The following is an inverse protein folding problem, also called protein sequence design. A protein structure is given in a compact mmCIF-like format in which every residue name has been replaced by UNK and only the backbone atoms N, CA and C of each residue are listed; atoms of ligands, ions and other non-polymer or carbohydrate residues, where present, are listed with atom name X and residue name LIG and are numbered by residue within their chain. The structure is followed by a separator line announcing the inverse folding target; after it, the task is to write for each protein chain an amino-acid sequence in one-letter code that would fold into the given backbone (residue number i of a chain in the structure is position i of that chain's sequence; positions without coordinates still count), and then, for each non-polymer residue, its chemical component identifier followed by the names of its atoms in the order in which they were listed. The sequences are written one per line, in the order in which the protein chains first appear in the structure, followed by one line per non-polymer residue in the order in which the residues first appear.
data_IF_968893847322
#
_entry.id   IF_968893847322
#
_cell.length_a   1.000
_cell.length_b   1.000
_cell.length_c   1.000
_cell.angle_alpha   90.00
_cell.angle_beta   90.00
_cell.angle_gamma   90.00
#
_symmetry.space_group_name_H-M   'P 1'
#
loop_
_entity.id
_entity.type
_entity.pdbx_description
1 polymer ?
#
# COMPACT_ATOMS: atom_id res chain seq x y z
N UNK A 1 -28.28 0.07 11.70
CA UNK A 1 -26.67 -0.37 11.68
C UNK A 1 -27.21 -2.35 10.97
N UNK A 2 -28.33 -2.45 11.29
CA UNK A 2 -28.53 -4.12 10.76
C UNK A 2 -29.14 -3.78 9.21
N UNK A 3 -29.08 -2.96 8.21
CA UNK A 3 -29.10 -2.68 7.21
C UNK A 3 -27.52 -2.90 6.20
N UNK A 4 -26.80 -3.33 6.86
CA UNK A 4 -25.69 -2.75 6.63
C UNK A 4 -25.01 -4.33 6.00
N UNK A 5 -24.78 -4.67 4.85
CA UNK A 5 -24.65 -5.77 4.38
C UNK A 5 -23.11 -5.75 3.97
N UNK A 6 -22.38 -5.32 3.56
CA UNK A 6 -20.68 -4.71 3.76
C UNK A 6 -20.01 -3.40 3.47
N UNK A 7 -19.15 -3.68 4.31
CA UNK A 7 -17.85 -2.28 3.83
C UNK A 7 -16.99 -2.73 2.54
N UNK A 8 -17.23 -0.95 1.79
CA UNK A 8 -16.29 -1.11 0.89
C UNK A 8 -14.85 -0.02 1.53
N UNK A 9 -13.65 0.19 0.78
CA UNK A 9 -13.00 0.89 1.36
C UNK A 9 -12.37 1.37 -0.12
N UNK A 10 -11.99 2.66 0.01
CA UNK A 10 -10.69 3.77 -0.54
C UNK A 10 -10.17 4.34 0.37
N UNK A 11 -9.44 4.77 -0.48
CA UNK A 11 -8.03 6.34 -0.04
C UNK A 11 -7.24 6.09 -0.95
N UNK A 12 -6.57 7.58 -0.59
CA UNK A 12 -5.24 7.55 -0.54
C UNK A 12 -4.30 6.54 -0.82
N UNK A 13 -3.79 6.40 -2.05
CA UNK A 13 -2.71 5.91 -2.42
C UNK A 13 -1.12 6.36 -1.80
N UNK A 14 -0.12 5.74 -2.46
CA UNK A 14 1.34 6.18 -2.08
C UNK A 14 1.55 6.27 -0.89
N UNK A 15 2.79 7.09 -0.41
CA UNK A 15 3.21 6.86 1.33
C UNK A 15 3.83 5.30 1.31
N UNK A 16 4.55 6.05 2.97
CA UNK A 16 5.23 4.79 3.52
C UNK A 16 4.27 5.34 5.34
N UNK A 17 3.35 3.95 5.49
CA UNK A 17 2.51 3.46 6.37
C UNK A 17 3.54 2.23 7.13
N UNK A 18 3.74 2.38 7.72
CA UNK A 18 4.63 1.26 8.97
C UNK A 18 3.99 0.61 9.78
N UNK A 19 3.70 0.08 9.64
CA UNK A 19 3.40 -0.68 11.19
C UNK A 19 4.45 -2.04 11.57
N UNK A 20 4.45 -2.23 13.31
CA UNK A 20 4.96 -3.33 13.90
C UNK A 20 4.15 -4.59 13.48
N UNK A 21 5.01 -5.41 14.22
CA UNK A 21 4.25 -6.95 14.21
C UNK A 21 2.92 -6.76 14.65
N UNK A 22 2.67 -6.06 16.09
CA UNK A 22 1.53 -5.70 16.44
C UNK A 22 0.40 -4.89 15.36
N UNK A 23 0.86 -4.67 14.49
CA UNK A 23 -0.17 -3.73 13.68
C UNK A 23 0.20 -2.33 14.61
N UNK A 24 0.95 -1.49 15.54
CA UNK A 24 0.71 -0.83 16.16
C UNK A 24 1.88 0.62 15.06
N UNK A 25 1.47 1.72 14.60
CA UNK A 25 2.49 2.74 13.65
C UNK A 25 4.01 2.67 14.36
N UNK A 26 4.61 2.39 13.62
CA UNK A 26 5.95 2.56 14.60
C UNK A 26 6.45 4.32 14.23
N UNK A 27 6.33 4.90 13.33
CA UNK A 27 6.11 6.61 13.26
C UNK A 27 4.91 7.01 12.26
N UNK A 28 4.45 8.37 12.85
CA UNK A 28 3.37 9.02 11.34
C UNK A 28 3.81 8.72 9.91
N UNK A 29 2.54 8.29 9.37
CA UNK A 29 2.62 7.89 7.98
C UNK A 29 3.70 9.31 7.50
N UNK A 30 4.21 8.83 6.34
CA UNK A 30 4.52 9.91 4.61
C UNK A 30 3.73 9.31 4.07
N UNK A 31 2.60 10.41 3.67
CA UNK A 31 1.82 9.93 2.89
C UNK A 31 2.34 10.89 1.12
N UNK A 32 1.43 10.94 0.38
CA UNK A 32 1.90 10.98 -1.22
C UNK A 32 2.21 12.47 -1.80
N UNK A 33 2.09 13.40 -0.68
CA UNK A 33 2.58 14.95 -0.45
C UNK A 33 3.84 14.95 0.30
N UNK A 34 4.36 13.89 1.07
CA UNK A 34 5.60 14.15 1.51
C UNK A 34 6.97 14.34 0.54
N UNK A 35 7.07 14.93 0.54
CA UNK A 35 8.59 16.03 -0.33
C UNK A 35 9.81 15.65 -0.13
N UNK A 36 9.93 15.01 0.94
CA UNK A 36 11.29 14.37 1.65
C UNK A 36 12.21 13.65 0.65
N UNK A 37 11.81 12.63 -0.03
CA UNK A 37 12.26 11.52 -0.90
C UNK A 37 12.52 12.16 -2.68
N UNK A 38 12.33 13.58 -2.92
CA UNK A 38 12.25 14.69 -3.61
C UNK A 38 13.28 14.28 -4.69
N UNK A 39 14.01 14.68 -4.10
CA UNK A 39 15.84 14.96 -4.01
C UNK A 39 16.32 13.23 -4.56
N UNK A 40 15.51 12.03 -3.79
CA UNK A 40 16.42 11.21 -4.54
C UNK A 40 15.15 10.68 -5.84
N UNK A 41 14.12 11.36 -5.87
CA UNK A 41 13.42 11.08 -7.11
C UNK A 41 14.23 11.36 -8.12
N UNK A 42 15.19 12.57 -8.48
CA UNK A 42 15.38 13.67 -9.23
C UNK A 42 17.24 12.29 -9.70
N UNK A 43 17.78 11.80 -8.54
CA UNK A 43 18.67 11.01 -8.71
C UNK A 43 18.28 10.09 -9.70
N UNK A 44 17.36 9.30 -9.31
CA UNK A 44 16.56 7.97 -9.61
C UNK A 44 16.28 7.94 -11.56
N UNK A 45 16.03 10.01 -11.53
CA UNK A 45 15.83 10.25 -13.23
C UNK A 45 17.20 9.81 -13.89
N UNK A 46 18.20 10.31 -12.92
CA UNK A 46 19.32 10.53 -13.81
C UNK A 46 20.23 9.43 -13.95
N UNK A 47 20.09 8.21 -12.58
CA UNK A 47 21.08 7.16 -12.54
C UNK A 47 19.99 6.50 -14.04
N UNK A 48 18.56 6.24 -13.88
CA UNK A 48 17.73 5.89 -15.08
C UNK A 48 17.15 4.50 -13.96
N UNK A 49 16.63 4.58 -12.71
CA UNK A 49 16.08 3.74 -12.10
C UNK A 49 14.75 3.81 -12.21
N UNK A 50 14.19 5.13 -12.74
CA UNK A 50 13.26 5.62 -12.71
C UNK A 50 12.56 4.63 -14.19
N UNK A 51 13.23 4.53 -15.35
CA UNK A 51 13.28 3.94 -16.42
C UNK A 51 12.85 2.70 -15.94
N UNK A 52 13.79 1.87 -15.18
CA UNK A 52 13.32 0.66 -14.66
C UNK A 52 11.63 0.71 -13.79
N UNK A 53 11.67 1.33 -12.91
CA UNK A 53 10.63 1.08 -12.31
C UNK A 53 9.05 1.12 -13.34
N UNK A 54 9.31 2.24 -14.51
CA UNK A 54 8.30 2.54 -15.17
C UNK A 54 8.30 1.17 -16.32
N UNK A 55 9.14 0.54 -16.53
CA UNK A 55 8.99 -0.75 -17.59
C UNK A 55 8.61 -1.71 -16.55
N UNK A 56 8.69 -1.80 -15.82
CA UNK A 56 8.15 -3.22 -14.78
C UNK A 56 6.64 -3.05 -14.38
N UNK A 57 6.83 -1.56 -13.33
CA UNK A 57 5.15 -1.00 -12.83
C UNK A 57 4.14 -0.17 -14.02
N UNK A 58 4.80 0.15 -14.79
CA UNK A 58 3.69 1.02 -15.48
C UNK A 58 4.04 2.40 -14.54
N UNK A 59 4.71 2.98 -13.62
CA UNK A 59 4.38 3.66 -12.64
C UNK A 59 5.45 4.72 -12.98
N UNK A 60 5.33 5.92 -13.09
CA UNK A 60 6.16 7.21 -12.99
C UNK A 60 5.98 7.65 -11.40
N UNK A 61 7.93 7.49 -11.43
CA UNK A 61 8.16 7.78 -10.24
C UNK A 61 8.11 9.28 -9.75
N UNK A 62 7.60 9.85 -8.71
CA UNK A 62 8.02 10.88 -7.76
C UNK A 62 8.07 10.51 -6.25
N UNK A 63 8.45 11.54 -5.32
CA UNK A 63 8.83 11.49 -4.19
C UNK A 63 7.90 10.88 -3.09
N UNK A 64 6.94 10.86 -3.00
CA UNK A 64 5.58 10.03 -2.60
C UNK A 64 5.76 8.76 -2.74
N UNK A 65 6.15 7.97 -4.08
CA UNK A 65 6.48 6.72 -3.70
C UNK A 65 6.82 5.37 -2.60
N UNK A 66 6.66 4.56 -1.96
CA UNK A 66 6.97 3.77 -1.10
C UNK A 66 8.40 3.26 -1.22
N UNK A 67 8.77 2.90 -2.39
CA UNK A 67 10.39 2.80 -2.70
C UNK A 67 11.26 3.77 -2.27
N UNK A 68 11.26 4.94 -2.66
CA UNK A 68 11.84 6.23 -2.58
C UNK A 68 11.97 6.76 -1.15
N UNK A 69 10.13 6.43 -0.75
CA UNK A 69 10.30 7.32 0.88
C UNK A 69 10.90 6.07 1.82
N UNK A 70 11.21 4.77 1.42
CA UNK A 70 11.42 3.82 1.85
C UNK A 70 13.05 3.87 2.33
N UNK A 71 13.57 4.35 1.47
CA UNK A 71 14.79 4.51 1.51
C UNK A 71 15.34 5.75 2.36
N UNK A 72 14.63 7.19 1.68
CA UNK A 72 14.68 7.84 2.91
C UNK A 72 14.43 7.82 3.93
N UNK A 73 13.67 6.65 4.91
CA UNK A 73 13.65 6.55 5.82
C UNK A 73 14.14 6.17 6.92
N UNK A 74 14.91 4.67 5.97
CA UNK A 74 16.00 4.16 6.29
C UNK A 74 17.33 4.82 6.52
N UNK A 75 17.74 6.00 5.74
CA UNK A 75 18.79 6.98 6.24
C UNK A 75 18.49 7.87 7.47
N UNK A 76 17.20 9.05 7.78
CA UNK A 76 16.61 9.65 8.24
C UNK A 76 16.49 9.29 9.50
N UNK A 77 15.75 8.28 9.56
CA UNK A 77 14.79 7.39 10.73
C UNK A 77 15.03 6.14 11.04
N UNK A 78 16.58 5.73 10.91
CA UNK A 78 16.39 3.85 10.98
C UNK A 78 15.71 3.57 12.17
N UNK A 79 16.02 4.23 12.90
CA UNK A 79 15.42 3.21 14.54
C UNK A 79 14.33 2.70 14.47
N UNK A 80 13.25 3.22 14.16
CA UNK A 80 11.86 3.83 13.91
C UNK A 80 11.51 2.85 12.55
N UNK A 81 12.33 2.91 11.23
CA UNK A 81 12.22 2.59 10.30
C UNK A 81 11.99 0.74 9.98
N UNK A 82 13.47 0.40 10.68
CA UNK A 82 13.96 -1.07 11.03
C UNK A 82 12.84 -1.97 11.95
N UNK A 83 12.00 -1.06 12.38
CA UNK A 83 10.78 -1.47 13.40
C UNK A 83 9.57 -2.25 12.73
N UNK A 84 9.63 -1.66 11.51
CA UNK A 84 8.40 -2.22 10.41
C UNK A 84 8.47 -3.68 9.95
N UNK A 85 7.35 -4.37 10.22
CA UNK A 85 6.83 -5.48 9.74
C UNK A 85 5.85 -5.59 8.84
N UNK A 86 5.44 -4.84 8.45
CA UNK A 86 4.72 -4.16 7.55
C UNK A 86 4.24 -2.95 6.69
N UNK A 87 4.32 -2.86 5.32
CA UNK A 87 3.76 -1.76 4.99
C UNK A 87 2.42 -1.70 4.42
N UNK A 88 1.30 -0.50 5.16
CA UNK A 88 0.55 -0.97 4.53
C UNK A 88 -0.19 0.64 4.08
N UNK A 89 -0.79 0.29 2.88
CA UNK A 89 -1.45 2.15 2.21
C UNK A 89 -2.84 2.77 3.45
N UNK A 90 -3.33 3.54 3.27
CA UNK A 90 -4.39 4.39 4.07
C UNK A 90 -5.71 3.32 3.80
N UNK A 91 -6.67 2.64 2.95
CA UNK A 91 -7.17 2.10 2.97
C UNK A 91 -7.03 0.74 3.88
N UNK A 92 -5.82 0.05 3.33
CA UNK A 92 -5.18 -1.19 3.99
C UNK A 92 -4.72 -1.14 5.46
N UNK A 93 -4.39 -0.50 5.72
CA UNK A 93 -4.41 0.46 7.69
C UNK A 93 -5.62 0.46 8.04
N UNK A 94 -6.73 0.85 7.47
CA UNK A 94 -8.32 0.94 7.92
C UNK A 94 -8.59 -0.68 7.58
N UNK A 95 -8.95 -1.20 6.90
CA UNK A 95 -9.19 -2.73 6.45
C UNK A 95 -8.25 -3.27 7.83
N UNK A 96 -7.04 -3.25 7.87
CA UNK A 96 -6.54 -4.17 9.16
C UNK A 96 -7.06 -3.64 10.26
N UNK A 97 -7.02 -2.77 11.09
CA UNK A 97 -7.60 -2.24 12.05
C UNK A 97 -9.09 -2.90 12.29
N UNK A 98 -9.73 -3.20 10.90
CA UNK A 98 -11.14 -3.34 11.04
C UNK A 98 -11.59 -5.02 11.29
N UNK A 99 -10.15 -5.52 10.98
CA UNK A 99 -10.72 -7.50 10.50
C UNK A 99 -9.22 -7.78 10.95
N UNK A 100 -8.05 -7.14 11.28
CA UNK A 100 -6.99 -8.14 11.72
C UNK A 100 -5.94 -8.18 10.83
N UNK A 101 -6.47 -8.68 8.98
CA UNK A 101 -5.73 -9.04 7.85
C UNK A 101 -4.89 -8.01 7.57
N UNK A 102 -3.78 -8.35 6.92
CA UNK A 102 -2.67 -7.56 6.27
C UNK A 102 -2.83 -7.88 4.79
N UNK A 103 -3.49 -7.00 3.84
CA UNK A 103 -3.65 -7.68 2.79
C UNK A 103 -3.03 -6.01 2.03
N UNK A 104 -3.56 -6.33 0.83
CA UNK A 104 -3.19 -5.02 -0.28
C UNK A 104 -4.06 -5.48 -1.64
N UNK A 105 -4.34 -4.38 -2.43
CA UNK A 105 -4.63 -4.91 -4.14
C UNK A 105 -3.40 -4.70 -5.03
N UNK A 106 -3.96 -4.78 -6.61
CA UNK A 106 -3.19 -4.58 -7.31
C UNK A 106 -2.85 -2.94 -7.37
N UNK A 107 -4.12 -2.41 -7.34
CA UNK A 107 -4.17 -1.17 -7.85
C UNK A 107 -2.73 -0.05 -6.59
N UNK A 108 -2.89 -0.63 -5.28
CA UNK A 108 -1.86 0.28 -4.48
C UNK A 108 -0.50 -0.84 -4.49
N UNK A 109 -0.39 -1.79 -5.19
CA UNK A 109 0.71 -2.78 -5.16
C UNK A 109 1.80 -2.15 -6.60
N UNK A 110 0.58 -1.85 -7.32
CA UNK A 110 1.24 -0.98 -8.49
C UNK A 110 1.89 0.02 -8.46
N UNK A 111 1.97 0.56 -7.16
CA UNK A 111 2.68 2.06 -6.52
C UNK A 111 4.06 1.65 -6.23
N UNK A 112 4.34 0.43 -6.05
CA UNK A 112 5.73 -0.23 -5.35
C UNK A 112 6.29 -1.04 -6.10
N UNK A 113 6.30 -2.36 -5.98
CA UNK A 113 7.16 -3.27 -7.12
C UNK A 113 6.30 -4.22 -7.81
N UNK A 114 5.14 -4.24 -8.22
CA UNK A 114 4.23 -4.66 -8.89
C UNK A 114 4.61 -5.18 -10.37
N UNK A 115 4.71 -6.09 -10.76
CA UNK A 115 4.79 -6.52 -11.92
C UNK A 115 3.90 -6.73 -12.81
N UNK A 116 3.52 -5.24 -13.84
CA UNK A 116 2.78 -5.14 -14.19
C UNK A 116 2.50 -6.11 -15.58
N UNK A 117 3.34 -6.27 -15.97
CA UNK A 117 3.03 -7.48 -17.13
C UNK A 117 2.84 -8.33 -17.10
N UNK A 118 2.97 -9.25 -15.70
CA UNK A 118 2.37 -10.43 -15.70
C UNK A 118 1.00 -10.25 -14.26
N UNK A 119 1.26 -9.47 -13.08
CA UNK A 119 0.12 -9.44 -12.71
C UNK A 119 0.19 -10.68 -11.32
N UNK A 120 1.53 -11.41 -11.25
CA UNK A 120 1.84 -12.44 -10.53
C UNK A 120 1.96 -12.31 -8.62
N UNK A 121 2.69 -10.97 -8.80
CA UNK A 121 2.91 -10.23 -7.36
C UNK A 121 4.43 -9.27 -7.72
N UNK A 122 5.00 -9.35 -6.57
CA UNK A 122 5.85 -8.02 -6.48
C UNK A 122 7.44 -8.79 -7.05
N UNK A 123 8.24 -7.88 -7.91
CA UNK A 123 9.09 -8.14 -9.11
C UNK A 123 10.22 -7.83 -8.53
N UNK A 124 10.71 -9.24 -7.67
CA UNK A 124 11.98 -9.60 -6.90
C UNK A 124 13.12 -9.03 -7.93
N UNK A 125 13.11 -9.01 -9.30
CA UNK A 125 14.72 -8.84 -10.29
C UNK A 125 14.32 -7.43 -10.27
N UNK A 126 13.12 -6.49 -9.68
CA UNK A 126 13.21 -5.41 -9.36
C UNK A 126 13.86 -4.49 -8.83
N UNK A 127 12.79 -4.91 -7.64
CA UNK A 127 13.50 -5.61 -5.95
C UNK A 127 15.18 -5.27 -5.85
N UNK A 128 15.41 -6.15 -7.00
CA UNK A 128 17.17 -6.52 -6.80
C UNK A 128 17.75 -5.04 -7.54
N UNK A 129 17.71 -5.27 -9.04
CA UNK A 129 18.00 -3.62 -9.01
C UNK A 129 18.01 -2.59 -8.75
N UNK A 130 17.17 -2.27 -7.99
CA UNK A 130 17.05 -1.16 -6.80
C UNK A 130 17.72 -1.32 -5.55
N UNK A 131 18.19 -2.60 -5.65
CA UNK A 131 19.20 -2.94 -4.09
C UNK A 131 18.14 -2.80 -2.87
N UNK A 132 16.76 -3.27 -3.12
CA UNK A 132 15.53 -3.23 -2.42
C UNK A 132 15.12 -4.62 -1.24
N UNK A 133 15.83 -5.57 -2.11
CA UNK A 133 14.77 -6.86 -1.82
C UNK A 133 14.43 -7.37 -0.36
N UNK A 134 15.27 -6.92 0.09
CA UNK A 134 14.58 -6.99 1.94
C UNK A 134 13.34 -6.37 1.80
N UNK A 135 13.13 -5.25 1.14
CA UNK A 135 11.71 -4.38 2.05
C UNK A 135 10.36 -5.19 0.87
N UNK A 136 10.86 -6.24 0.02
CA UNK A 136 9.74 -7.23 0.04
C UNK A 136 9.04 -8.03 0.72
N UNK A 137 9.91 -8.07 2.03
CA UNK A 137 9.24 -8.69 3.02
C UNK A 137 8.32 -7.92 4.00
N UNK A 138 8.27 -6.26 4.12
CA UNK A 138 7.04 -5.74 4.63
C UNK A 138 6.15 -5.63 3.60
N UNK A 139 5.99 -6.28 2.66
CA UNK A 139 4.37 -6.16 1.36
C UNK A 139 3.34 -7.03 2.24
N UNK A 140 2.24 -6.60 1.82
CA UNK A 140 1.34 -7.74 2.45
C UNK A 140 0.98 -8.25 0.98
N UNK A 141 0.11 -9.64 1.18
CA UNK A 141 -0.27 -10.31 0.23
C UNK A 141 -1.49 -9.36 -0.51
N UNK A 142 -1.27 -9.56 -2.06
CA UNK A 142 -2.15 -9.00 -2.95
C UNK A 142 -3.46 -9.87 -3.41
N UNK A 143 -4.13 -9.28 -3.37
CA UNK A 143 -5.86 -9.77 -3.84
C UNK A 143 -6.45 -8.76 -4.44
N UNK A 144 -7.79 -9.17 -4.83
CA UNK A 144 -8.88 -8.31 -5.81
C UNK A 144 -9.02 -7.65 -5.35
N UNK A 145 -9.19 -6.48 -6.11
CA UNK A 145 -9.87 -5.02 -5.12
C UNK A 145 -11.32 -5.42 -4.82
N UNK A 146 -12.24 -6.25 -5.53
CA UNK A 146 -13.57 -6.74 -5.78
C UNK A 146 -13.71 -7.93 -4.18
N UNK A 147 -12.75 -8.72 -4.04
CA UNK A 147 -13.05 -9.49 -3.12
C UNK A 147 -13.04 -9.27 -1.49
N UNK A 148 -14.19 -10.09 -0.93
CA UNK A 148 -13.93 -9.66 1.12
C UNK A 148 -13.06 -9.88 1.25
N UNK A 149 -12.30 -9.42 1.63
CA UNK A 149 -10.63 -9.40 2.31
C UNK A 149 -10.79 -9.90 3.33
N UNK A 150 -12.02 -9.68 4.45
CA UNK A 150 -12.16 -10.45 5.63
C UNK A 150 -13.35 -10.07 6.13
N UNK A 151 -13.25 -10.24 7.40
CA UNK A 151 -14.91 -9.71 8.63
C UNK A 151 -14.68 -9.23 9.60
N UNK A 152 -15.59 -8.28 9.75
CA UNK A 152 -15.05 -7.10 10.90
C UNK A 152 -15.68 -8.14 12.35
N UNK A 153 -14.37 -7.72 13.22
CA UNK A 153 -14.05 -8.21 14.61
C UNK A 153 -15.13 -7.89 15.40
N UNK A 154 -14.77 -8.55 16.56
CA UNK A 154 -15.62 -8.01 17.43
C UNK A 154 -15.59 -6.66 18.09
N UNK A 155 -13.79 -6.59 18.21
CA UNK A 155 -13.01 -5.59 18.77
C UNK A 155 -13.75 -4.30 18.02
N UNK A 156 -13.71 -4.22 16.64
CA UNK A 156 -14.10 -2.97 15.47
C UNK A 156 -15.56 -3.31 15.56
N UNK A 157 -16.19 -3.94 15.72
CA UNK A 157 -18.09 -3.95 16.01
C UNK A 157 -17.98 -2.89 16.85
N UNK A 158 -17.80 -3.59 18.13
CA UNK A 158 -17.94 -2.63 19.09
C UNK A 158 -17.69 -1.04 18.83
N UNK A 159 -16.35 -0.47 18.20
CA UNK A 159 -16.06 0.65 17.93
C UNK A 159 -17.36 1.41 16.86
N UNK A 160 -17.37 0.74 15.83
CA UNK A 160 -17.96 1.28 14.88
C UNK A 160 -19.60 0.89 14.90
N UNK A 161 -20.09 0.38 15.40
CA UNK A 161 -21.54 -0.02 15.89
C UNK A 161 -22.12 -1.00 14.89
N UNK A 162 -21.31 -1.71 14.10
CA UNK A 162 -21.85 -2.69 13.12
C UNK A 162 -21.74 -4.22 13.58
N UNK A 163 -22.52 -5.31 13.03
CA UNK A 163 -22.58 -6.68 13.61
C UNK A 163 -21.27 -7.21 12.97
N UNK A 164 -20.75 -7.75 14.06
CA UNK A 164 -19.73 -8.42 14.01
C UNK A 164 -19.82 -9.03 12.97
N UNK A 165 -18.58 -10.10 12.12
CA UNK A 165 -18.86 -10.30 10.35
C UNK A 165 -19.39 -10.02 9.38
N UNK A 166 -19.58 -8.55 9.81
CA UNK A 166 -19.88 -7.52 8.16
C UNK A 166 -18.68 -7.78 7.63
N UNK A 167 -19.19 -8.47 6.38
CA UNK A 167 -17.99 -8.59 5.04
C UNK A 167 -17.29 -7.12 4.73
N UNK A 168 -15.94 -7.07 4.74
CA UNK A 168 -14.86 -5.97 4.38
C UNK A 168 -14.05 -6.42 3.26
N UNK A 169 -14.55 -5.30 2.13
CA UNK A 169 -14.13 -5.66 0.99
C UNK A 169 -12.49 -5.33 1.02
N UNK A 170 -11.45 -5.61 0.46
CA UNK A 170 -10.11 -5.28 -0.12
C UNK A 170 -10.12 -3.76 -0.94
N UNK A 171 -11.06 -3.15 -1.34
CA UNK A 171 -11.05 -2.02 -1.95
C UNK A 171 -10.11 -1.98 -2.70
N UNK A 172 -9.93 -0.42 -3.42
CA UNK A 172 -9.22 0.09 -4.51
C UNK A 172 -8.84 1.39 -4.09
N UNK A 173 -7.56 2.11 -4.28
CA UNK A 173 -6.91 3.21 -4.91
C UNK A 173 -7.83 4.34 -4.98
N UNK A 174 -8.14 5.47 -4.49
CA UNK A 174 -8.84 6.51 -4.93
C UNK A 174 -9.07 6.63 -6.41
N UNK A 175 -8.21 6.92 -7.21
CA UNK A 175 -7.50 7.29 -8.36
C UNK A 175 -8.39 6.17 -9.40
N UNK A 176 -8.23 4.85 -8.61
CA UNK A 176 -8.65 3.96 -9.68
C UNK A 176 -10.41 3.55 -9.44
N UNK A 177 -10.75 4.07 -8.04
CA UNK A 177 -12.30 3.95 -8.03
C UNK A 177 -12.90 5.55 -8.75
N UNK A 178 -12.23 6.18 -8.57
CA UNK A 178 -12.91 7.12 -9.62
C UNK A 178 -12.93 7.25 -11.30
N UNK A 179 -11.72 6.18 -11.65
CA UNK A 179 -11.43 5.73 -13.15
C UNK A 179 -12.86 4.97 -13.27
N UNK A 180 -12.93 3.95 -12.08
CA UNK A 180 -14.22 2.87 -12.61
C UNK A 180 -15.41 3.85 -11.97
N UNK A 181 -15.36 4.81 -11.56
CA UNK A 181 -16.87 5.69 -11.38
C UNK A 181 -17.19 6.42 -12.63
N UNK A 182 -16.18 6.73 -13.51
CA UNK A 182 -16.30 7.48 -14.50
C UNK A 182 -15.99 6.57 -16.22
N UNK A 183 -16.71 5.35 -15.60
CA UNK A 183 -16.67 3.85 -16.37
C UNK A 183 -15.56 3.25 -17.10
N UNK A 184 -14.43 3.71 -16.78
CA UNK A 184 -13.08 2.93 -16.98
C UNK A 184 -13.36 1.74 -16.44
N UNK A 185 -12.84 0.49 -17.49
CA UNK A 185 -12.75 -0.87 -17.29
C UNK A 185 -14.53 -1.96 -17.88
N UNK A 186 -14.93 -0.90 -18.78
CA UNK A 186 -16.15 -1.18 -19.46
C UNK A 186 -15.98 -1.89 -20.59
#
# INVERSE_FOLDING_TARGET
ADDVVAIGLTGQGDGAWLVDEKGTPVRPAAIWLDGRASQRAEQWNDDGRAVRVFEVTGTKIFGGLFPLLIEELLETDPQNTRRAATHLNCKDWIRFKLTGERLTDYTEASRSYLDAATAEGFSFPLAKDLGQTELLDLLPEIRRSEEIGSYLTEEASRRVGLPVGTPVGIGMLDIAVTGVGLGGGS
#
